data_IF_682703442552
#
_entry.id   IF_682703442552
#
_cell.length_a   1.000
_cell.length_b   1.000
_cell.length_c   1.000
_cell.angle_alpha   90.00
_cell.angle_beta   90.00
_cell.angle_gamma   90.00
#
_symmetry.space_group_name_H-M   'P 1'
#
loop_
_entity.id
_entity.type
_entity.pdbx_description
1 polymer ?
#
# COMPACT_ATOMS: atom_id res chain seq x y z
N UNK A 1 11.43 -19.26 18.05
CA UNK A 1 11.65 -18.06 18.07
C UNK A 1 10.22 -18.05 17.53
N UNK A 2 8.61 -17.91 17.59
CA UNK A 2 7.29 -17.62 17.25
C UNK A 2 7.71 -16.17 16.27
N UNK A 3 7.02 -16.62 15.07
CA UNK A 3 6.79 -15.39 13.51
C UNK A 3 6.02 -14.05 14.66
N UNK A 4 5.60 -14.30 15.57
CA UNK A 4 5.19 -12.91 16.07
C UNK A 4 6.13 -12.21 16.88
N UNK A 5 6.80 -13.13 17.73
CA UNK A 5 8.65 -12.45 18.15
C UNK A 5 9.21 -11.86 17.29
N UNK A 6 9.79 -12.73 16.23
CA UNK A 6 10.30 -12.15 14.92
C UNK A 6 9.72 -10.73 14.41
N UNK A 7 8.59 -10.74 14.65
CA UNK A 7 7.60 -9.32 13.76
C UNK A 7 8.43 -8.01 15.21
N UNK A 8 7.65 -8.44 16.76
CA UNK A 8 7.86 -7.50 17.35
C UNK A 8 9.95 -7.06 17.46
N UNK A 9 10.65 -7.63 17.67
CA UNK A 9 11.64 -7.72 16.99
C UNK A 9 12.70 -6.51 15.91
N UNK A 10 11.59 -7.18 15.03
CA UNK A 10 11.76 -6.23 14.02
C UNK A 10 11.04 -4.59 13.79
N UNK A 11 10.02 -4.34 14.85
CA UNK A 11 9.58 -3.37 15.22
C UNK A 11 10.18 -2.55 16.16
N UNK A 12 10.55 -2.99 16.94
CA UNK A 12 11.64 -2.91 17.73
C UNK A 12 12.77 -2.09 17.13
N UNK A 13 13.48 -2.58 16.47
CA UNK A 13 14.53 -2.06 15.03
C UNK A 13 13.91 -1.07 14.43
N UNK A 14 12.65 -1.41 14.03
CA UNK A 14 12.18 -0.61 12.79
C UNK A 14 12.13 1.03 13.78
N UNK A 15 11.79 0.94 14.85
CA UNK A 15 11.60 2.07 15.71
C UNK A 15 12.76 2.96 16.08
N UNK A 16 14.16 2.10 16.55
CA UNK A 16 15.12 3.14 16.07
C UNK A 16 15.42 3.65 15.12
N UNK A 17 15.24 3.06 13.58
CA UNK A 17 15.31 4.04 12.64
C UNK A 17 14.25 5.01 12.50
N UNK A 18 13.45 4.69 12.76
CA UNK A 18 11.99 5.71 12.82
C UNK A 18 11.45 6.29 13.84
N UNK A 19 11.89 6.85 14.68
CA UNK A 19 11.32 6.81 16.32
C UNK A 19 10.26 7.75 16.19
N UNK A 20 10.10 8.81 14.93
CA UNK A 20 8.25 9.50 15.25
C UNK A 20 7.47 8.80 14.55
N UNK A 21 7.55 7.83 13.64
CA UNK A 21 7.15 6.86 13.41
C UNK A 21 5.60 5.83 13.66
N UNK A 22 4.24 6.39 13.55
CA UNK A 22 3.27 5.69 14.28
C UNK A 22 3.26 4.11 13.33
N UNK A 23 3.98 3.98 12.22
CA UNK A 23 3.70 3.28 11.54
C UNK A 23 4.66 3.37 10.24
N UNK A 24 6.10 2.46 10.79
CA UNK A 24 7.17 2.25 10.15
C UNK A 24 7.44 1.39 8.96
N UNK A 25 6.67 0.79 9.01
CA UNK A 25 6.18 -0.26 7.94
C UNK A 25 5.05 -0.90 7.23
N UNK A 26 4.90 -1.22 6.37
CA UNK A 26 3.27 -2.10 6.35
C UNK A 26 3.55 -3.28 5.95
N UNK A 27 4.41 -4.02 5.39
CA UNK A 27 4.71 -5.18 5.38
C UNK A 27 6.69 -5.64 5.54
N UNK A 28 6.41 -6.62 5.96
CA UNK A 28 8.09 -7.08 5.70
C UNK A 28 8.02 -8.49 5.12
N UNK A 29 9.16 -8.64 4.15
CA UNK A 29 9.49 -9.69 3.53
C UNK A 29 11.02 -10.16 3.67
N UNK A 30 11.26 -11.48 4.08
CA UNK A 30 12.13 -11.72 4.67
C UNK A 30 12.81 -13.20 3.26
N UNK A 31 14.15 -12.42 2.97
CA UNK A 31 14.56 -12.98 1.81
C UNK A 31 15.91 -14.26 1.76
N UNK A 32 16.18 -15.15 1.39
CA UNK A 32 17.36 -15.56 1.04
C UNK A 32 18.06 -15.25 -0.10
N UNK A 33 19.25 -14.64 -0.16
CA UNK A 33 19.80 -14.89 -1.81
C UNK A 33 20.34 -15.84 -2.11
N UNK A 34 20.87 -15.88 -3.70
CA UNK A 34 21.44 -17.10 -3.95
C UNK A 34 22.90 -17.43 -3.77
N UNK A 35 23.50 -16.63 -2.63
CA UNK A 35 25.00 -16.72 -1.86
C UNK A 35 24.50 -16.85 -0.36
N UNK A 36 23.41 -17.44 -0.04
CA UNK A 36 23.06 -17.97 1.07
C UNK A 36 22.48 -17.02 2.29
N UNK A 37 22.77 -15.78 2.05
CA UNK A 37 22.64 -14.53 2.80
C UNK A 37 21.09 -14.55 3.40
N UNK A 38 20.73 -14.10 4.40
CA UNK A 38 18.99 -14.27 4.88
C UNK A 38 19.17 -12.13 4.80
N UNK A 39 17.84 -12.16 4.66
CA UNK A 39 18.03 -10.50 4.85
C UNK A 39 16.42 -10.22 4.84
N UNK A 40 16.12 -9.48 6.33
CA UNK A 40 14.47 -9.23 6.59
C UNK A 40 14.87 -7.86 5.85
N UNK A 41 13.90 -7.39 5.19
CA UNK A 41 13.16 -6.18 4.34
C UNK A 41 11.79 -6.06 4.79
N UNK A 42 11.81 -4.45 4.98
CA UNK A 42 10.36 -4.03 5.62
C UNK A 42 10.04 -2.73 4.14
N UNK A 43 8.93 -3.29 4.01
CA UNK A 43 8.18 -1.87 2.99
C UNK A 43 7.60 -1.07 3.93
N UNK A 44 8.19 0.30 3.54
CA UNK A 44 7.81 1.34 4.55
C UNK A 44 7.73 2.89 3.33
N UNK A 45 7.46 3.88 3.55
CA UNK A 45 7.24 5.13 3.01
C UNK A 45 8.86 5.75 3.11
N UNK A 46 9.91 5.30 3.12
CA UNK A 46 10.87 5.79 3.47
C UNK A 46 11.93 4.79 3.16
N UNK A 47 13.13 5.05 2.50
CA UNK A 47 14.28 3.70 2.86
C UNK A 47 15.36 4.38 3.89
N UNK A 48 15.46 3.07 4.69
CA UNK A 48 16.40 2.92 5.73
C UNK A 48 17.06 2.31 5.67
N UNK A 49 18.37 2.13 6.30
CA UNK A 49 19.34 0.55 6.35
C UNK A 49 20.06 0.81 8.05
N UNK A 50 19.96 -0.13 8.90
CA UNK A 50 20.35 0.14 9.89
C UNK A 50 20.06 -0.91 10.72
N UNK A 51 20.87 -1.07 12.17
CA UNK A 51 20.10 -2.27 13.29
C UNK A 51 20.01 -3.23 12.43
N UNK A 52 20.80 -4.26 11.23
CA UNK A 52 20.65 -5.06 11.05
C UNK A 52 19.28 -5.22 10.12
N UNK A 53 18.66 -4.55 9.98
CA UNK A 53 17.19 -4.11 8.79
C UNK A 53 17.85 -2.88 7.20
N UNK A 54 16.63 -3.46 6.46
CA UNK A 54 16.49 -2.42 5.72
C UNK A 54 15.21 -1.95 5.40
N UNK A 55 13.92 -0.96 5.52
CA UNK A 55 13.39 -0.10 5.47
C UNK A 55 13.25 -0.03 3.70
N UNK A 56 12.72 -0.14 3.01
CA UNK A 56 12.40 0.11 1.65
C UNK A 56 11.24 1.19 1.32
N UNK A 57 11.28 2.07 0.72
CA UNK A 57 10.21 3.07 0.07
C UNK A 57 9.10 2.36 -1.14
N UNK A 58 8.45 1.36 -0.79
CA UNK A 58 7.69 0.46 -1.48
C UNK A 58 7.44 1.21 -2.94
N UNK A 59 7.43 2.49 -3.14
CA UNK A 59 6.73 2.84 -4.59
C UNK A 59 7.88 3.26 -5.24
N UNK A 60 9.81 3.16 -4.69
CA UNK A 60 9.88 3.64 -5.45
C UNK A 60 11.63 2.39 -5.70
N UNK A 61 11.46 1.58 -4.88
CA UNK A 61 12.47 0.29 -4.84
C UNK A 61 12.19 -0.72 -5.47
N UNK A 62 12.92 -1.14 -7.01
CA UNK A 62 12.44 -2.23 -7.42
C UNK A 62 12.27 -3.82 -6.75
N UNK A 63 13.24 -4.08 -5.70
CA UNK A 63 13.16 -5.01 -4.21
C UNK A 63 11.87 -4.79 -4.04
N UNK A 64 10.98 -4.12 -4.01
CA UNK A 64 10.06 -3.99 -3.12
C UNK A 64 8.93 -4.63 -3.88
N UNK A 65 9.43 -4.44 -5.40
CA UNK A 65 8.13 -5.74 -5.96
C UNK A 65 8.22 -7.14 -5.86
N UNK A 66 9.08 -7.77 -5.18
CA UNK A 66 9.27 -9.53 -4.42
C UNK A 66 8.22 -9.90 -3.58
N UNK A 67 8.08 -8.61 -2.84
CA UNK A 67 6.72 -8.74 -1.85
C UNK A 67 5.49 -9.06 -2.38
N UNK A 68 5.33 -8.53 -4.05
CA UNK A 68 3.94 -8.46 -4.64
C UNK A 68 3.71 -9.26 -5.22
N UNK A 69 4.62 -9.98 -6.30
CA UNK A 69 4.70 -10.82 -7.10
C UNK A 69 5.28 -12.56 -6.98
N UNK A 70 5.85 -12.23 -5.75
CA UNK A 70 6.21 -14.03 -5.31
C UNK A 70 5.34 -14.11 -3.75
N UNK A 71 5.58 -15.58 -3.51
CA UNK A 71 4.88 -15.97 -2.10
C UNK A 71 6.23 -16.63 -1.89
N UNK A 72 5.46 -17.04 -0.50
CA UNK A 72 6.33 -17.77 0.18
C UNK A 72 7.04 -19.39 -0.43
N UNK A 73 8.17 -19.45 -0.35
CA UNK A 73 9.07 -20.31 -0.97
C UNK A 73 9.10 -20.85 -2.31
N UNK A 74 8.73 -18.95 -2.83
CA UNK A 74 8.77 -19.02 -4.38
C UNK A 74 10.36 -18.59 -4.90
N UNK A 75 10.74 -18.92 -5.55
CA UNK A 75 12.12 -18.23 -6.41
C UNK A 75 11.92 -16.70 -7.01
N UNK A 76 12.76 -15.73 -6.90
CA UNK A 76 12.44 -14.36 -7.11
C UNK A 76 13.62 -14.17 -8.24
N UNK A 77 13.10 -13.52 -9.24
CA UNK A 77 14.63 -12.59 -9.91
C UNK A 77 13.52 -11.15 -10.39
N UNK A 78 14.56 -10.32 -9.74
CA UNK A 78 14.35 -9.31 -9.96
C UNK A 78 15.71 -8.35 -10.46
N UNK A 79 14.86 -7.30 -12.14
CA UNK A 79 16.01 -6.70 -12.38
C UNK A 79 15.81 -5.36 -11.38
N UNK A 80 17.42 -5.35 -11.61
CA UNK A 80 18.39 -3.94 -11.06
C UNK A 80 18.52 -3.20 -11.81
N UNK A 81 18.54 -2.99 -13.10
CA UNK A 81 19.49 -2.72 -14.31
C UNK A 81 20.89 -2.86 -14.20
N UNK A 82 21.39 -2.67 -13.33
CA UNK A 82 22.86 -3.43 -13.84
C UNK A 82 23.30 -5.00 -13.34
N UNK A 83 22.42 -5.09 -12.70
CA UNK A 83 22.44 -6.61 -12.33
C UNK A 83 21.03 -7.15 -11.51
N UNK A 84 20.80 -8.73 -12.21
CA UNK A 84 19.60 -9.38 -11.55
C UNK A 84 20.00 -9.91 -10.04
N UNK A 85 18.80 -9.74 -9.64
CA UNK A 85 18.94 -10.39 -8.10
C UNK A 85 18.08 -11.68 -8.09
N UNK A 86 18.31 -12.76 -7.38
CA UNK A 86 18.06 -14.14 -7.22
C UNK A 86 17.56 -14.54 -6.00
N UNK A 87 16.67 -15.45 -5.30
CA UNK A 87 16.63 -15.59 -4.15
C UNK A 87 15.36 -16.80 -3.82
N UNK A 88 14.96 -16.54 -2.80
CA UNK A 88 13.86 -16.78 -2.53
C UNK A 88 13.22 -16.20 -1.34
N UNK A 89 11.97 -16.10 -1.10
CA UNK A 89 11.12 -15.84 -0.39
C UNK A 89 10.80 -16.39 0.88
N UNK A 90 11.46 -16.43 2.00
CA UNK A 90 11.14 -17.58 3.36
C UNK A 90 10.30 -16.86 3.80
N UNK A 91 9.81 -15.42 4.63
CA UNK A 91 8.52 -15.09 5.02
C UNK A 91 7.69 -13.79 4.55
N UNK A 92 6.59 -14.04 4.60
CA UNK A 92 5.74 -12.49 4.00
C UNK A 92 4.98 -12.11 5.33
N UNK A 93 5.40 -10.96 5.67
CA UNK A 93 4.43 -10.42 6.53
C UNK A 93 3.86 -9.15 6.09
N UNK A 94 2.40 -8.75 6.49
CA UNK A 94 1.53 -7.63 6.44
C UNK A 94 1.31 -7.47 8.02
N UNK A 95 1.44 -5.99 8.48
CA UNK A 95 1.31 -5.70 9.61
C UNK A 95 0.34 -4.12 9.38
N UNK A 96 -0.40 -4.24 10.46
CA UNK A 96 -1.43 -2.85 10.78
C UNK A 96 -1.04 -2.11 12.03
N UNK A 97 -0.98 -0.77 11.87
CA UNK A 97 -0.50 0.12 13.12
C UNK A 97 -1.91 0.84 13.52
N UNK A 98 -2.47 0.65 14.81
CA UNK A 98 -3.52 1.61 15.28
C UNK A 98 -3.06 2.40 16.11
N UNK A 99 -2.79 3.68 16.34
CA UNK A 99 -2.43 4.87 17.16
C UNK A 99 -0.67 4.69 17.67
N UNK A 100 0.18 4.14 16.71
CA UNK A 100 1.58 3.76 17.05
C UNK A 100 1.58 2.23 17.50
N UNK A 101 0.61 1.72 18.29
CA UNK A 101 1.08 0.14 18.29
C UNK A 101 0.86 -0.47 16.79
N UNK A 102 1.11 -1.84 17.04
CA UNK A 102 1.29 -2.88 16.22
C UNK A 102 -0.01 -3.67 16.60
N UNK A 103 -0.87 -3.97 16.03
CA UNK A 103 -2.23 -4.53 15.90
C UNK A 103 -2.82 -5.87 15.55
N UNK A 104 -2.00 -6.10 14.87
CA UNK A 104 -2.06 -7.44 13.56
C UNK A 104 -0.83 -7.51 12.89
N UNK A 105 -1.01 -9.22 12.68
CA UNK A 105 -0.02 -9.60 11.78
C UNK A 105 -0.43 -10.61 11.33
N UNK A 106 -0.99 -10.34 9.61
CA UNK A 106 -0.94 -11.28 8.86
C UNK A 106 -0.06 -11.87 8.17
N UNK A 107 -0.19 -12.99 7.66
CA UNK A 107 0.69 -13.78 6.70
C UNK A 107 -0.16 -15.07 5.67
N UNK A 108 0.39 -15.37 4.55
CA UNK A 108 -0.25 -16.41 4.38
C UNK A 108 -1.12 -18.14 4.74
N UNK A 109 -0.71 -18.35 5.85
CA UNK A 109 -0.79 -19.10 6.92
C UNK A 109 -1.77 -18.63 7.95
N UNK A 110 -2.34 -17.57 8.14
CA UNK A 110 -2.72 -17.10 9.40
C UNK A 110 -2.99 -15.09 9.31
N UNK A 111 -3.76 -15.03 10.59
CA UNK A 111 -3.85 -13.98 11.22
C UNK A 111 -3.77 -13.85 11.98
N UNK A 112 -2.76 -13.18 13.00
CA UNK A 112 -2.94 -12.50 14.81
C UNK A 112 -3.56 -11.44 14.79
N UNK A 113 -4.19 -11.30 15.64
CA UNK A 113 -4.58 -9.84 16.09
C UNK A 113 -4.29 -9.74 17.69
N UNK A 114 -4.15 -7.90 17.95
CA UNK A 114 -4.19 -7.72 19.14
C UNK A 114 -5.57 -7.40 19.86
N UNK A 115 -6.19 -8.43 20.98
CA UNK A 115 -7.97 -8.15 20.91
C UNK A 115 -7.70 -8.03 23.04
N UNK A 116 -7.79 -6.50 23.31
CA UNK A 116 -7.49 -6.79 24.91
C UNK A 116 -6.04 -6.90 25.42
N UNK A 117 -5.23 -6.45 24.55
CA UNK A 117 -3.97 -6.75 25.23
C UNK A 117 -3.64 -7.94 24.77
N UNK A 118 -4.07 -8.85 24.10
CA UNK A 118 -3.50 -10.56 24.31
C UNK A 118 -3.30 -10.42 22.28
N UNK A 119 -2.54 -10.95 21.88
CA UNK A 119 -2.47 -11.45 20.62
C UNK A 119 -3.22 -12.99 20.74
N UNK A 120 -4.36 -13.08 19.38
CA UNK A 120 -4.72 -13.90 19.41
C UNK A 120 -5.14 -14.45 17.78
N UNK A 121 -5.27 -15.24 17.69
CA UNK A 121 -5.05 -16.53 16.38
C UNK A 121 -7.00 -15.70 15.71
N UNK A 122 -6.72 -14.85 14.63
CA UNK A 122 -7.85 -14.43 13.80
C UNK A 122 -7.90 -15.31 13.09
N UNK A 123 -9.48 -16.40 12.09
CA UNK A 123 -9.87 -16.91 11.06
C UNK A 123 -8.98 -16.07 10.36
N UNK A 124 -8.21 -16.26 9.48
CA UNK A 124 -7.39 -15.53 8.30
C UNK A 124 -7.97 -14.86 7.53
N UNK A 125 -7.75 -13.31 7.55
CA UNK A 125 -8.49 -12.14 6.86
C UNK A 125 -8.22 -12.99 5.71
N UNK A 126 -9.71 -13.30 4.85
CA UNK A 126 -9.29 -14.15 3.57
C UNK A 126 -8.91 -12.48 2.37
N UNK A 127 -8.04 -12.38 2.76
CA UNK A 127 -7.94 -11.20 1.53
C UNK A 127 -8.38 -11.44 0.21
N UNK A 128 -9.18 -11.27 -0.11
CA UNK A 128 -9.91 -12.00 -0.97
C UNK A 128 -8.55 -11.57 -2.61
N UNK A 129 -8.20 -12.81 -3.40
CA UNK A 129 -7.10 -12.74 -4.06
C UNK A 129 -7.90 -12.70 -5.36
N UNK A 130 -8.35 -11.62 -6.04
CA UNK A 130 -9.05 -11.45 -7.49
C UNK A 130 -8.31 -12.08 -8.52
N UNK A 131 -9.22 -13.21 -8.88
CA UNK A 131 -9.09 -14.08 -9.74
C UNK A 131 -9.75 -13.88 -10.90
N UNK A 132 -9.04 -14.10 -12.07
CA UNK A 132 -9.52 -13.84 -13.03
C UNK A 132 -10.66 -14.65 -13.33
N UNK A 133 -12.21 -13.70 -13.99
CA UNK A 133 -13.14 -14.77 -13.89
C UNK A 133 -13.08 -15.88 -14.92
N UNK A 134 -13.44 -17.03 -15.24
CA UNK A 134 -13.45 -18.11 -16.11
C UNK A 134 -13.74 -17.77 -17.39
N UNK A 135 -13.14 -18.00 -18.70
CA UNK A 135 -13.88 -17.49 -19.85
C UNK A 135 -15.16 -17.73 -20.05
N UNK A 136 -15.83 -18.87 -20.02
CA UNK A 136 -17.55 -18.68 -20.18
C UNK A 136 -18.51 -18.06 -18.78
N UNK A 137 -17.66 -17.58 -18.14
CA UNK A 137 -18.90 -16.56 -16.77
C UNK A 137 -18.06 -14.75 -17.39
N UNK A 138 -17.58 -14.67 -18.07
CA UNK A 138 -16.86 -13.25 -18.93
C UNK A 138 -18.17 -12.88 -19.95
N UNK A 139 -19.63 -12.55 -18.91
CA UNK A 139 -20.64 -11.83 -19.62
C UNK A 139 -19.79 -10.26 -19.70
N UNK A 140 -19.70 -9.59 -20.81
CA UNK A 140 -19.84 -7.96 -21.10
C UNK A 140 -20.79 -7.50 -20.69
N UNK A 141 -20.97 -7.14 -19.30
CA UNK A 141 -21.58 -5.71 -19.27
C UNK A 141 -21.64 -4.57 -19.50
N UNK A 142 -22.36 -4.05 -19.63
CA UNK A 142 -23.01 -2.26 -20.52
C UNK A 142 -21.70 -1.83 -20.05
N UNK A 143 -21.69 -2.06 -18.50
CA UNK A 143 -20.01 -1.15 -17.50
C UNK A 143 -19.54 -1.83 -16.95
N UNK A 144 -18.52 -1.32 -16.61
CA UNK A 144 -17.14 -2.12 -15.55
C UNK A 144 -17.99 -1.84 -13.79
N UNK A 145 -18.86 -1.18 -13.97
CA UNK A 145 -19.71 -0.57 -12.57
C UNK A 145 -20.87 -1.35 -12.35
N UNK A 146 -21.34 -1.69 -13.21
CA UNK A 146 -22.57 -2.75 -13.47
C UNK A 146 -22.49 -4.28 -13.50
N UNK A 147 -22.16 -4.92 -12.73
CA UNK A 147 -21.70 -6.11 -12.37
C UNK A 147 -21.65 -6.50 -11.27
N UNK A 148 -22.48 -7.71 -11.31
CA UNK A 148 -22.56 -8.73 -9.94
C UNK A 148 -20.60 -9.09 -9.18
N UNK A 149 -20.62 -8.29 -8.35
CA UNK A 149 -19.12 -9.19 -7.17
C UNK A 149 -19.42 -10.30 -7.02
N UNK A 150 -18.11 -11.05 -7.29
CA UNK A 150 -17.85 -12.67 -7.17
C UNK A 150 -18.13 -12.53 -5.54
N UNK A 151 -17.89 -13.55 -4.82
CA UNK A 151 -17.77 -13.75 -3.27
C UNK A 151 -16.76 -13.37 -2.87
N UNK A 152 -15.36 -13.30 -3.39
CA UNK A 152 -14.30 -13.00 -3.34
C UNK A 152 -14.11 -11.11 -3.08
N UNK A 153 -14.98 -10.82 -4.76
CA UNK A 153 -15.19 -8.99 -4.49
C UNK A 153 -16.12 -9.03 -3.42
N UNK A 154 -16.62 -9.50 -3.32
CA UNK A 154 -17.90 -8.93 -2.25
C UNK A 154 -17.43 -8.80 -0.85
N UNK A 155 -16.07 -10.13 -0.46
CA UNK A 155 -15.68 -9.96 1.07
C UNK A 155 -15.03 -8.73 1.57
N UNK A 156 -14.46 -7.99 0.46
CA UNK A 156 -13.23 -7.30 0.00
C UNK A 156 -13.96 -5.56 0.40
N UNK A 157 -15.32 -5.60 -0.58
CA UNK A 157 -16.44 -4.14 -0.54
C UNK A 157 -17.27 -4.49 1.15
N UNK A 158 -17.06 -5.75 1.37
CA UNK A 158 -17.49 -5.74 3.00
C UNK A 158 -16.66 -5.94 4.07
N UNK A 159 -15.55 -5.79 3.86
CA UNK A 159 -14.36 -5.44 4.92
C UNK A 159 -14.71 -3.86 5.22
N UNK A 160 -14.54 -3.61 7.05
CA UNK A 160 -14.71 -3.00 8.17
C UNK A 160 -14.42 -1.68 8.05
N UNK A 161 -15.11 -0.62 7.66
CA UNK A 161 -15.11 0.92 7.48
C UNK A 161 -13.74 0.99 8.90
N UNK A 162 -12.57 1.94 8.32
CA UNK A 162 -11.69 2.58 8.82
C UNK A 162 -10.18 1.09 9.24
N UNK A 163 -10.47 0.71 7.52
CA UNK A 163 -9.30 -0.52 7.39
C UNK A 163 -8.75 0.03 6.32
N UNK A 164 -7.56 -0.44 6.08
CA UNK A 164 -6.55 0.14 4.98
C UNK A 164 -6.41 -1.76 4.33
N UNK A 165 -6.98 -1.19 2.94
CA UNK A 165 -7.34 -2.53 2.15
C UNK A 165 -6.34 -2.50 1.09
N UNK A 166 -5.66 -3.52 0.91
CA UNK A 166 -4.71 -3.34 -0.62
C UNK A 166 -5.33 -4.30 -1.56
N UNK A 167 -5.91 -4.36 -2.48
CA UNK A 167 -6.12 -5.09 -3.69
C UNK A 167 -5.20 -5.94 -4.57
N UNK A 168 -4.89 -7.08 -4.49
CA UNK A 168 -4.10 -7.08 -5.35
C UNK A 168 -4.85 -7.89 -6.58
N UNK A 169 -4.22 -8.45 -7.59
CA UNK A 169 -4.71 -9.24 -9.11
C UNK A 169 -4.12 -8.90 -10.03
N UNK A 170 -4.24 -9.90 -10.54
CA UNK A 170 -3.96 -9.75 -12.34
C UNK A 170 -4.70 -8.85 -13.30
N UNK A 171 -4.33 -8.40 -14.00
CA UNK A 171 -5.04 -7.68 -15.47
C UNK A 171 -6.23 -8.08 -15.40
N UNK A 172 -7.54 -7.36 -15.44
CA UNK A 172 -8.68 -7.84 -15.32
C UNK A 172 -9.56 -8.59 -14.75
N UNK A 173 -9.19 -8.42 -13.47
CA UNK A 173 -9.76 -9.42 -12.33
C UNK A 173 -10.68 -8.24 -11.33
N UNK A 174 -10.97 -6.79 -12.18
CA UNK A 174 -11.85 -6.41 -11.43
C UNK A 174 -11.16 -5.41 -10.27
N UNK A 175 -9.86 -4.75 -9.95
CA UNK A 175 -9.67 -4.91 -8.87
C UNK A 175 -10.22 -2.90 -8.73
N UNK A 176 -10.41 -2.15 -9.56
CA UNK A 176 -10.95 -1.07 -10.04
C UNK A 176 -12.42 -1.36 -9.70
N UNK A 177 -13.12 -2.17 -9.94
CA UNK A 177 -14.60 -2.33 -9.90
C UNK A 177 -14.75 -2.74 -8.41
N UNK A 178 -14.08 -3.57 -7.89
CA UNK A 178 -13.68 -3.49 -6.42
C UNK A 178 -13.97 -2.46 -5.43
N UNK A 179 -12.69 -1.71 -5.70
CA UNK A 179 -12.15 -0.18 -5.19
C UNK A 179 -13.57 0.68 -5.01
N UNK A 180 -14.13 0.89 -6.22
CA UNK A 180 -14.97 1.89 -6.43
C UNK A 180 -16.09 1.37 -5.87
N UNK A 181 -16.89 0.06 -5.48
CA UNK A 181 -17.68 -0.20 -4.96
C UNK A 181 -17.65 -0.56 -3.20
N UNK A 182 -16.47 -0.68 -2.90
CA UNK A 182 -15.94 -0.41 -1.84
C UNK A 182 -16.20 0.83 -0.87
N UNK A 183 -15.43 2.02 -1.98
CA UNK A 183 -15.92 3.14 -1.45
C UNK A 183 -17.27 3.53 -1.43
N UNK A 184 -18.50 3.16 -2.22
CA UNK A 184 -19.57 2.88 -2.41
C UNK A 184 -20.15 2.42 -1.46
N UNK A 185 -19.72 1.67 -0.53
CA UNK A 185 -20.32 1.11 0.93
C UNK A 185 -19.98 1.88 2.10
N UNK A 186 -18.53 2.68 1.85
CA UNK A 186 -17.57 3.05 2.79
C UNK A 186 -19.03 4.34 2.67
N UNK A 187 -19.33 4.79 1.75
CA UNK A 187 -20.35 6.12 1.60
C UNK A 187 -21.46 5.74 2.66
N UNK A 188 -22.31 4.88 2.14
CA UNK A 188 -23.62 4.48 2.89
C UNK A 188 -23.31 3.98 4.05
N UNK A 189 -22.37 3.77 4.71
CA UNK A 189 -22.09 3.12 6.09
C UNK A 189 -21.49 4.21 6.61
N UNK A 190 -20.97 5.68 5.87
CA UNK A 190 -20.72 6.44 7.00
C UNK A 190 -21.64 7.93 7.03
N UNK A 191 -21.36 8.54 8.15
CA UNK A 191 -21.80 9.54 8.61
C UNK A 191 -22.56 10.65 7.21
N UNK A 192 -22.89 11.99 7.27
CA UNK A 192 -23.41 12.84 6.43
C UNK A 192 -21.96 13.46 5.73
N UNK A 193 -20.88 13.57 7.02
CA UNK A 193 -19.10 14.27 6.72
C UNK A 193 -18.56 13.48 6.15
N UNK A 194 -19.20 12.23 5.26
CA UNK A 194 -18.14 11.25 4.77
C UNK A 194 -17.27 12.34 3.70
N UNK A 195 -16.01 12.36 3.69
CA UNK A 195 -15.34 13.10 1.95
C UNK A 195 -14.57 11.78 1.91
N UNK A 196 -14.25 12.01 0.42
CA UNK A 196 -13.46 10.94 -0.07
C UNK A 196 -12.64 11.00 -1.32
N UNK A 197 -11.50 10.78 -1.53
CA UNK A 197 -10.82 11.40 -2.78
C UNK A 197 -10.13 10.36 -3.51
N UNK A 198 -10.17 9.75 -4.46
CA UNK A 198 -9.72 8.99 -5.54
C UNK A 198 -8.21 9.51 -6.31
N UNK A 199 -7.41 8.74 -5.89
CA UNK A 199 -5.94 9.24 -6.99
C UNK A 199 -5.59 8.70 -7.85
N UNK A 200 -5.36 8.84 -9.13
CA UNK A 200 -5.32 8.33 -10.44
C UNK A 200 -3.66 8.47 -10.76
N UNK A 201 -3.19 7.94 -11.33
CA UNK A 201 -1.69 7.94 -11.97
C UNK A 201 -1.74 9.29 -13.39
N UNK A 202 -2.79 9.77 -14.39
CA UNK A 202 -3.00 10.02 -15.24
C UNK A 202 -4.60 10.92 -15.62
N UNK A 203 -4.70 11.28 -16.48
CA UNK A 203 -5.74 12.28 -16.77
C UNK A 203 -6.96 11.45 -17.12
N UNK A 204 -6.78 10.45 -18.70
CA UNK A 204 -7.46 9.81 -19.03
C UNK A 204 -8.09 8.47 -17.54
N UNK A 205 -7.20 8.39 -16.41
CA UNK A 205 -7.98 7.73 -15.51
C UNK A 205 -8.97 8.34 -14.45
N UNK A 206 -8.41 9.51 -14.53
CA UNK A 206 -9.09 10.30 -13.81
C UNK A 206 -10.89 10.68 -14.40
N UNK A 207 -10.56 10.73 -15.71
CA UNK A 207 -11.90 10.55 -16.75
C UNK A 207 -12.71 9.82 -15.98
N UNK A 208 -12.14 8.74 -16.41
CA UNK A 208 -12.83 7.20 -16.47
C UNK A 208 -13.12 7.18 -15.03
N UNK A 209 -12.20 7.07 -14.21
CA UNK A 209 -13.13 7.41 -12.74
C UNK A 209 -13.90 8.35 -12.10
N UNK A 210 -14.36 9.35 -12.52
CA UNK A 210 -15.15 10.13 -12.56
C UNK A 210 -16.33 9.50 -13.25
N UNK A 211 -16.43 9.45 -14.22
CA UNK A 211 -17.24 8.48 -14.90
C UNK A 211 -18.05 7.29 -14.71
N UNK A 212 -17.24 6.30 -13.42
CA UNK A 212 -17.72 5.17 -12.86
C UNK A 212 -18.31 5.72 -11.63
N UNK A 213 -17.63 6.64 -11.07
CA UNK A 213 -18.18 7.65 -9.49
C UNK A 213 -19.53 7.91 -9.71
N UNK A 214 -19.92 8.61 -10.65
CA UNK A 214 -20.89 9.49 -11.59
C UNK A 214 -22.38 7.97 -11.55
N UNK A 215 -21.65 7.56 -12.26
CA UNK A 215 -22.69 6.44 -12.30
C UNK A 215 -23.13 5.00 -11.41
N UNK A 216 -22.10 5.54 -9.99
CA UNK A 216 -22.86 4.69 -8.72
C UNK A 216 -23.53 6.19 -7.62
N UNK A 217 -23.63 6.76 -8.33
CA UNK A 217 -24.16 8.01 -7.76
C UNK A 217 -22.85 8.60 -6.53
N UNK A 218 -21.99 8.74 -6.71
CA UNK A 218 -20.75 8.95 -5.71
C UNK A 218 -19.75 10.34 -6.61
N UNK A 219 -20.88 11.15 -6.71
CA UNK A 219 -20.48 13.04 -7.38
C UNK A 219 -19.69 13.60 -6.57
N UNK A 220 -19.89 13.19 -4.80
CA UNK A 220 -18.98 14.26 -3.89
C UNK A 220 -17.57 13.66 -3.98
N UNK A 221 -17.28 12.34 -4.32
CA UNK A 221 -16.12 11.61 -4.33
C UNK A 221 -15.30 13.02 -5.47
N UNK A 222 -14.08 13.62 -4.74
CA UNK A 222 -13.43 13.84 -5.41
C UNK A 222 -12.13 13.40 -6.20
N UNK A 223 -11.67 13.17 -7.66
CA UNK A 223 -10.91 12.73 -8.49
C UNK A 223 -9.59 13.76 -8.34
N UNK A 224 -8.28 13.06 -8.29
CA UNK A 224 -7.26 13.74 -8.76
C UNK A 224 -6.64 13.00 -9.32
N UNK A 225 -5.63 13.59 -10.34
CA UNK A 225 -4.11 12.94 -10.46
C UNK A 225 -3.25 13.14 -10.11
N UNK A 226 -2.31 12.22 -9.50
CA UNK A 226 -1.23 12.51 -8.45
C UNK A 226 -0.70 13.58 -8.21
N UNK A 227 -0.19 14.37 -9.56
CA UNK A 227 0.64 15.91 -9.68
C UNK A 227 -0.43 17.26 -8.86
N UNK A 228 -1.58 16.60 -9.59
CA UNK A 228 -2.37 17.79 -9.21
C UNK A 228 -2.87 18.02 -7.68
N UNK A 229 -3.21 16.63 -7.31
CA UNK A 229 -3.36 16.48 -5.30
C UNK A 229 -2.27 16.79 -4.83
N UNK A 230 -0.51 16.66 -5.08
CA UNK A 230 0.72 16.89 -4.12
C UNK A 230 0.96 18.23 -4.63
N UNK A 231 0.57 18.61 -5.81
CA UNK A 231 0.52 20.04 -5.93
C UNK A 231 -0.35 20.78 -5.29
N UNK A 232 -1.42 20.86 -4.94
CA UNK A 232 -2.70 21.40 -4.33
C UNK A 232 -2.47 21.75 -2.33
N UNK A 233 -1.76 20.08 -2.40
CA UNK A 233 -1.48 19.80 -0.72
C UNK A 233 -0.35 20.41 -0.51
N UNK A 234 1.20 20.88 -1.18
CA UNK A 234 1.97 21.49 -1.36
C UNK A 234 1.73 22.90 -0.79
N UNK A 235 0.86 23.76 -2.20
CA UNK A 235 0.45 24.73 -1.87
C UNK A 235 -0.26 25.11 -0.99
N UNK A 236 -0.95 24.30 0.10
CA UNK A 236 -1.84 24.58 1.10
C UNK A 236 -0.63 24.65 2.21
N UNK A 237 0.09 24.14 2.63
CA UNK A 237 1.55 23.71 3.34
C UNK A 237 2.31 25.23 3.34
N UNK A 238 2.77 25.37 1.85
CA UNK A 238 3.39 25.85 2.02
C UNK A 238 3.19 26.95 1.10
N UNK A 239 2.44 28.21 1.26
CA UNK A 239 1.48 29.47 1.10
C UNK A 239 2.71 30.27 0.22
N UNK A 240 3.98 30.47 0.33
CA UNK A 240 4.83 30.95 -0.28
C UNK A 240 5.95 30.46 -1.68
N UNK A 241 4.53 28.98 -1.60
CA UNK A 241 5.48 28.52 -2.78
C UNK A 241 5.11 28.48 -4.41
N UNK A 242 6.14 29.29 -5.13
CA UNK A 242 6.11 29.71 -6.27
C UNK A 242 5.06 28.54 -7.31
N UNK A 243 4.10 29.35 -7.94
CA UNK A 243 3.38 28.90 -8.62
C UNK A 243 3.47 27.97 -10.01
N UNK A 244 4.67 28.31 -10.54
CA UNK A 244 5.27 28.04 -11.82
C UNK A 244 6.05 26.77 -11.03
N UNK A 245 6.00 25.16 -11.31
CA UNK A 245 6.78 24.33 -10.68
C UNK A 245 8.09 24.19 -11.74
N UNK A 246 9.17 23.60 -11.25
CA UNK A 246 10.43 23.17 -12.16
C UNK A 246 9.84 21.66 -13.03
N UNK A 247 9.87 22.20 -14.54
CA UNK A 247 9.99 20.54 -15.00
C UNK A 247 11.31 19.93 -14.90
N UNK A 248 12.60 20.28 -14.35
CA UNK A 248 13.65 19.47 -14.43
C UNK A 248 14.02 19.55 -13.04
N UNK A 249 14.52 18.06 -12.43
CA UNK A 249 14.79 18.05 -11.35
C UNK A 249 16.28 17.63 -11.07
N UNK A 250 17.64 18.49 -11.07
CA UNK A 250 18.68 18.02 -11.21
C UNK A 250 19.20 16.79 -10.40
N UNK A 251 19.87 15.92 -10.52
CA UNK A 251 20.31 14.98 -9.98
C UNK A 251 20.34 14.70 -8.32
N UNK A 252 21.23 16.18 -8.17
CA UNK A 252 20.94 16.29 -6.51
C UNK A 252 20.12 16.51 -5.61
N UNK A 253 18.99 17.49 -6.39
CA UNK A 253 17.97 17.58 -5.76
C UNK A 253 17.10 16.49 -6.08
N UNK A 254 17.14 15.17 -6.56
CA UNK A 254 16.93 13.68 -6.85
C UNK A 254 17.57 13.33 -5.35
N UNK A 255 18.54 13.22 -5.39
CA UNK A 255 19.34 12.58 -3.90
C UNK A 255 18.64 13.35 -2.94
N UNK A 256 18.91 14.61 -2.87
CA UNK A 256 17.98 15.19 -1.83
C UNK A 256 16.82 15.01 -1.14
N UNK A 257 15.66 14.92 -2.17
CA UNK A 257 14.08 14.54 -1.84
C UNK A 257 13.84 13.31 -1.61
N UNK A 258 15.09 11.96 -1.59
CA UNK A 258 15.16 11.21 -0.97
C UNK A 258 15.51 10.83 -0.08
N UNK A 259 16.15 11.93 0.60
CA UNK A 259 16.86 11.75 1.78
C UNK A 259 16.37 12.22 3.18
N UNK A 260 16.52 11.52 3.98
CA UNK A 260 15.38 11.54 5.09
C UNK A 260 15.23 13.06 5.92
N UNK A 261 16.15 13.63 5.68
CA UNK A 261 16.47 15.13 6.47
C UNK A 261 15.68 15.80 5.85
N UNK A 262 15.10 15.57 4.55
CA UNK A 262 14.11 16.48 4.10
C UNK A 262 12.72 16.67 4.84
N UNK A 263 12.52 15.69 5.16
CA UNK A 263 11.31 15.37 6.29
C UNK A 263 10.92 16.61 7.28
N UNK A 264 12.38 16.26 8.45
CA UNK A 264 12.36 17.28 9.34
C UNK A 264 12.67 18.72 8.71
N UNK A 265 13.14 19.04 7.41
CA UNK A 265 13.47 20.43 7.35
C UNK A 265 12.05 20.83 6.60
N UNK A 266 10.87 20.09 6.08
CA UNK A 266 10.15 20.41 5.42
C UNK A 266 8.82 20.53 6.52
N UNK A 267 9.16 20.14 7.90
CA UNK A 267 7.99 19.65 8.99
C UNK A 267 8.51 21.52 9.93
N UNK A 268 9.93 21.68 9.62
CA UNK A 268 10.36 23.06 10.21
C UNK A 268 10.10 24.33 9.66
N UNK A 269 9.91 24.43 8.44
CA UNK A 269 9.08 25.37 7.13
C UNK A 269 7.53 25.04 6.61
N UNK A 270 7.31 24.11 7.24
CA UNK A 270 5.62 23.79 6.76
C UNK A 270 4.58 24.51 7.98
N UNK A 271 3.97 25.48 7.51
CA UNK A 271 2.71 26.24 7.85
C UNK A 271 1.40 25.80 8.23
#
# INVERSE_FOLDING_TARGET
MTRLEEQLDLLARARTLLPHSRAPYSAHVKLRYADGRESDMLLGGVFRRGAGITILDWRTAPLAEVFFAWGEGEEYEVDLGDRKLEGVVLQRNLVRFEQGELIELSWPGGTLAKIRGEWRPQAPAQLPRLLPRPHGQRARPASPVDVELDAAQRAVVELPPRETVLILGEAGCGKTTVAVHRLRALRRAGSERFRAACIVPNEGLRRLTESLLHRLGLDDVETWTWNKFASKQARRVFPDLRRRESEDTPPLLSRLKRHEAIRGALDAIAR
#
